data_IF_189327960774
#
_entry.id   IF_189327960774
#
_cell.length_a   1.000
_cell.length_b   1.000
_cell.length_c   1.000
_cell.angle_alpha   90.00
_cell.angle_beta   90.00
_cell.angle_gamma   90.00
#
_symmetry.space_group_name_H-M   'P 1'
#
loop_
_entity.id
_entity.type
_entity.pdbx_description
1 polymer ?
#
# COMPACT_ATOMS: atom_id res chain seq x y z
N UNK A 1 -4.56 7.48 15.70
CA UNK A 1 -5.19 7.58 14.09
C UNK A 1 -5.71 5.70 13.89
N UNK A 2 -6.75 6.03 13.27
CA UNK A 2 -7.33 4.64 13.19
C UNK A 2 -6.82 4.90 11.02
N UNK A 3 -6.44 3.57 11.06
CA UNK A 3 -5.92 3.21 9.72
C UNK A 3 -6.58 1.89 8.98
N UNK A 4 -6.86 2.47 7.56
CA UNK A 4 -6.80 0.81 6.98
C UNK A 4 -5.77 0.75 5.85
N UNK A 5 -5.84 -0.12 5.72
CA UNK A 5 -4.49 -1.06 4.56
C UNK A 5 -5.58 -1.74 4.04
N UNK A 6 -4.51 -2.14 2.57
CA UNK A 6 -5.00 -2.27 1.41
C UNK A 6 -3.60 -3.09 0.88
N UNK A 7 -3.88 -4.32 0.35
CA UNK A 7 -2.77 -5.23 0.50
C UNK A 7 -2.94 -5.98 -1.30
N UNK A 8 -2.04 -5.75 -2.31
CA UNK A 8 -2.33 -6.36 -3.10
C UNK A 8 -1.50 -7.87 -2.95
N UNK A 9 -2.65 -8.94 -3.75
CA UNK A 9 -2.11 -10.03 -3.42
C UNK A 9 -1.26 -10.84 -4.10
N UNK A 10 -0.67 -10.00 -5.24
CA UNK A 10 0.29 -10.35 -6.26
C UNK A 10 1.48 -10.27 -5.10
N UNK A 11 2.53 -11.63 -5.23
CA UNK A 11 3.10 -11.80 -4.26
C UNK A 11 2.92 -12.12 -3.02
N UNK A 12 1.91 -12.46 -2.71
CA UNK A 12 0.97 -12.65 -1.43
C UNK A 12 1.64 -12.53 -0.14
N UNK A 13 2.61 -13.59 -0.18
CA UNK A 13 3.28 -14.51 1.06
C UNK A 13 4.37 -12.94 1.42
N UNK A 14 5.18 -12.42 0.56
CA UNK A 14 5.75 -11.28 0.84
C UNK A 14 5.15 -9.96 1.24
N UNK A 15 3.56 -10.01 0.88
CA UNK A 15 3.00 -8.40 1.12
C UNK A 15 2.51 -9.23 2.32
N UNK A 16 2.30 -10.44 3.04
CA UNK A 16 1.70 -10.96 4.32
C UNK A 16 2.71 -10.54 5.34
N UNK A 17 4.13 -10.42 5.07
CA UNK A 17 4.92 -10.03 5.85
C UNK A 17 5.42 -8.41 5.72
N UNK A 18 4.90 -7.81 4.41
CA UNK A 18 4.78 -6.38 4.42
C UNK A 18 4.03 -6.15 5.62
N UNK A 19 2.57 -6.71 5.82
CA UNK A 19 1.54 -6.43 6.37
C UNK A 19 1.66 -6.55 7.79
N UNK A 20 2.38 -7.29 8.15
CA UNK A 20 2.86 -7.84 9.49
C UNK A 20 3.83 -6.30 9.99
N UNK A 21 4.78 -5.75 9.66
CA UNK A 21 5.98 -4.79 9.33
C UNK A 21 4.79 -3.67 9.63
N UNK A 22 3.93 -3.13 8.89
CA UNK A 22 3.19 -2.01 9.08
C UNK A 22 2.45 -2.47 10.71
N UNK A 23 1.70 -3.64 10.85
CA UNK A 23 0.80 -3.74 11.83
C UNK A 23 2.14 -3.40 13.19
N UNK A 24 3.06 -3.36 13.31
CA UNK A 24 3.78 -3.40 14.40
C UNK A 24 4.30 -1.94 14.44
N UNK A 25 4.39 -0.99 13.09
CA UNK A 25 5.25 0.08 12.84
C UNK A 25 3.83 0.96 13.69
N UNK A 26 2.38 0.82 13.47
CA UNK A 26 1.14 1.24 14.01
C UNK A 26 1.09 1.20 14.78
N UNK A 27 1.20 -0.02 16.03
CA UNK A 27 1.36 -0.81 17.25
C UNK A 27 2.10 0.54 18.17
N UNK A 28 3.29 0.66 17.35
CA UNK A 28 4.49 1.22 18.19
C UNK A 28 4.17 3.11 18.26
N UNK A 29 3.03 3.65 17.49
CA UNK A 29 2.36 4.87 17.60
C UNK A 29 1.33 4.87 18.46
N UNK A 30 0.68 3.73 18.49
CA UNK A 30 -0.07 3.40 19.11
C UNK A 30 -1.53 4.06 18.65
N UNK A 31 -1.47 3.42 17.39
CA UNK A 31 -2.42 3.54 15.75
C UNK A 31 -3.06 2.22 16.25
N UNK A 32 -4.35 2.50 15.74
CA UNK A 32 -5.08 1.38 15.24
C UNK A 32 -5.36 0.77 14.14
N UNK A 33 -5.23 -0.50 13.51
CA UNK A 33 -5.32 -1.19 12.14
C UNK A 33 -6.86 -1.20 12.07
N UNK A 34 -7.56 0.09 11.69
CA UNK A 34 -9.25 -0.73 11.71
C UNK A 34 -9.89 -1.55 10.48
N UNK A 35 -9.07 -1.73 9.09
CA UNK A 35 -9.59 -2.80 8.54
C UNK A 35 -8.48 -3.10 7.60
N UNK A 36 -8.61 -4.00 7.46
CA UNK A 36 -7.68 -4.59 6.00
C UNK A 36 -8.26 -5.28 5.04
N UNK A 37 -7.78 -4.75 3.54
CA UNK A 37 -8.42 -5.39 2.26
C UNK A 37 -7.49 -6.19 1.29
N UNK A 38 -7.86 -6.98 1.06
CA UNK A 38 -6.43 -7.38 0.03
C UNK A 38 -7.30 -7.33 -1.63
N UNK A 39 -6.76 -7.09 -2.38
CA UNK A 39 -7.33 -6.90 -3.96
C UNK A 39 -6.11 -7.54 -4.75
N UNK A 40 -6.65 -8.25 -5.90
CA UNK A 40 -5.70 -9.31 -6.76
C UNK A 40 -4.33 -8.65 -7.04
N UNK A 41 -4.83 -7.08 -7.39
CA UNK A 41 -3.11 -6.53 -7.82
C UNK A 41 -3.64 -4.90 -7.43
N UNK A 42 -2.50 -4.22 -7.50
CA UNK A 42 -2.01 -2.80 -7.71
C UNK A 42 -3.47 -2.13 -8.25
N UNK A 43 -3.75 -1.98 -9.17
CA UNK A 43 -4.93 -1.63 -10.37
C UNK A 43 -6.11 -1.82 -9.51
N UNK A 44 -6.06 -2.69 -8.99
CA UNK A 44 -8.05 -2.57 -7.70
C UNK A 44 -7.60 -1.81 -6.81
N UNK A 45 -6.36 -1.29 -6.20
CA UNK A 45 -6.31 -1.02 -4.77
C UNK A 45 -7.01 1.02 -4.83
N UNK A 46 -6.62 1.61 -5.66
CA UNK A 46 -7.68 2.75 -5.60
C UNK A 46 -8.50 2.71 -5.17
N UNK A 47 -10.04 1.83 -5.91
CA UNK A 47 -11.38 1.88 -5.63
C UNK A 47 -11.42 1.22 -4.02
N UNK A 48 -10.53 0.67 -3.59
CA UNK A 48 -10.51 -0.15 -2.29
C UNK A 48 -10.25 0.93 -1.25
N UNK A 49 -8.90 1.68 -1.59
CA UNK A 49 -8.86 2.71 -0.87
C UNK A 49 -9.61 3.61 -0.60
N UNK A 50 -10.40 4.59 -2.09
CA UNK A 50 -11.11 5.24 -2.01
C UNK A 50 -12.55 4.40 -0.79
N UNK A 51 -12.99 3.72 -1.05
CA UNK A 51 -14.08 3.07 -0.44
C UNK A 51 -13.58 3.29 1.21
N UNK A 52 -12.54 2.97 1.61
CA UNK A 52 -12.12 2.91 3.13
C UNK A 52 -12.01 4.42 3.59
N UNK A 53 -11.63 5.91 2.75
CA UNK A 53 -11.31 6.70 3.11
C UNK A 53 -12.43 7.56 2.99
N UNK A 54 -14.18 6.79 2.75
CA UNK A 54 -15.24 7.53 2.57
C UNK A 54 -15.57 6.94 3.96
N UNK A 55 -15.00 6.10 5.14
CA UNK A 55 -15.95 5.92 6.25
C UNK A 55 -14.95 6.25 7.44
N UNK A 56 -15.64 7.21 8.04
CA UNK A 56 -15.59 8.35 8.94
C UNK A 56 -14.72 8.07 9.96
N UNK A 57 -14.90 6.66 10.34
CA UNK A 57 -13.68 5.77 11.60
C UNK A 57 -12.50 5.56 11.15
N UNK A 58 -11.87 5.79 9.47
CA UNK A 58 -10.79 5.82 9.14
C UNK A 58 -10.45 6.98 8.68
N UNK A 59 -8.93 7.18 9.71
CA UNK A 59 -8.56 8.85 9.44
C UNK A 59 -7.24 8.79 8.37
N UNK A 60 -6.36 7.69 8.22
CA UNK A 60 -6.06 7.44 6.94
C UNK A 60 -6.14 6.05 6.22
N UNK A 61 -5.01 5.86 5.36
CA UNK A 61 -4.69 4.97 4.58
C UNK A 61 -3.27 4.43 4.49
N UNK A 62 -3.08 3.16 4.22
CA UNK A 62 -1.42 2.22 3.43
C UNK A 62 -1.63 1.49 2.57
N UNK A 63 -1.18 1.15 1.47
CA UNK A 63 -1.26 0.63 0.51
C UNK A 63 0.10 0.00 0.25
N UNK A 64 -0.14 -1.46 0.22
CA UNK A 64 0.84 -2.52 0.35
C UNK A 64 1.21 -3.29 -0.98
N UNK A 65 1.87 -3.63 -1.59
CA UNK A 65 2.27 -4.39 -2.69
C UNK A 65 3.30 -4.42 -3.38
N UNK A 66 3.64 -5.38 -4.64
CA UNK A 66 4.98 -5.39 -5.16
C UNK A 66 4.41 -5.31 -7.21
N UNK A 67 5.52 -4.00 -7.32
CA UNK A 67 5.40 -4.30 -9.09
C UNK A 67 6.22 -4.67 -9.60
N UNK A 68 6.37 -5.74 -9.76
CA UNK A 68 7.90 -6.59 -10.23
C UNK A 68 8.10 -5.89 -11.63
N UNK A 69 9.40 -6.05 -12.53
CA UNK A 69 9.92 -5.64 -13.88
C UNK A 69 9.48 -6.90 -14.52
N UNK A 70 8.70 -6.79 -15.90
CA UNK A 70 8.15 -7.63 -16.52
C UNK A 70 9.24 -7.44 -17.81
N UNK A 71 8.50 -8.26 -18.63
CA UNK A 71 8.86 -8.16 -20.15
C UNK A 71 8.70 -6.82 -21.01
N UNK A 72 7.91 -6.22 -20.22
CA UNK A 72 7.01 -5.44 -21.37
C UNK A 72 7.18 -3.47 -20.07
N UNK A 73 6.64 -2.37 -20.64
CA UNK A 73 6.51 -1.41 -19.73
C UNK A 73 5.26 -1.28 -18.85
N UNK A 74 4.69 -2.62 -19.10
CA UNK A 74 3.09 -2.71 -18.10
C UNK A 74 3.30 -2.06 -16.88
N UNK A 75 4.26 -2.63 -16.20
CA UNK A 75 4.40 -2.45 -14.80
C UNK A 75 4.44 -1.06 -14.57
N UNK A 76 5.62 0.14 -15.38
CA UNK A 76 6.03 1.19 -15.40
C UNK A 76 4.70 1.74 -15.30
N UNK A 77 3.79 1.62 -16.75
CA UNK A 77 2.86 2.39 -16.76
C UNK A 77 1.64 2.27 -15.22
N UNK A 78 1.46 0.84 -14.91
CA UNK A 78 0.45 0.38 -13.81
C UNK A 78 1.15 1.27 -12.38
N UNK A 79 2.05 1.30 -12.53
CA UNK A 79 3.18 1.98 -11.01
C UNK A 79 2.70 3.44 -10.90
N UNK A 80 2.88 4.40 -12.30
CA UNK A 80 2.47 5.33 -12.64
C UNK A 80 1.12 5.67 -12.26
N UNK A 81 0.31 4.80 -12.66
CA UNK A 81 -1.14 5.25 -13.15
C UNK A 81 -1.86 5.68 -11.52
N UNK A 82 -1.02 4.11 -10.67
CA UNK A 82 -1.73 3.77 -9.39
C UNK A 82 -1.20 5.25 -8.20
N UNK A 83 -0.11 5.74 -8.57
CA UNK A 83 0.71 6.59 -7.82
C UNK A 83 -0.29 7.84 -8.24
N UNK A 84 -0.65 8.00 -8.94
CA UNK A 84 -1.50 9.33 -9.82
C UNK A 84 -2.79 9.08 -8.94
N UNK A 85 -3.45 8.07 -9.39
CA UNK A 85 -4.87 8.07 -8.60
C UNK A 85 -4.67 8.04 -6.73
N UNK A 86 -3.28 7.34 -6.41
CA UNK A 86 -3.51 7.47 -4.87
C UNK A 86 -3.24 8.83 -4.40
N UNK A 87 -2.20 9.81 -4.82
CA UNK A 87 -1.93 11.40 -4.47
C UNK A 87 -3.63 11.94 -4.97
N UNK A 88 -4.32 11.89 -5.99
CA UNK A 88 -5.68 12.35 -5.65
C UNK A 88 -6.89 11.65 -5.17
N UNK A 89 -6.37 10.79 -4.58
CA UNK A 89 -7.62 10.35 -3.49
C UNK A 89 -7.09 11.23 -2.49
N UNK A 90 -6.17 11.08 -1.58
CA UNK A 90 -5.34 11.63 -0.76
C UNK A 90 -5.79 13.18 -0.45
N UNK A 91 -6.20 13.96 -1.95
CA UNK A 91 -6.40 15.18 -1.67
C UNK A 91 -7.90 15.29 -1.79
N UNK A 92 -8.38 14.73 -3.10
CA UNK A 92 -10.53 14.33 -2.90
C UNK A 92 -10.30 14.22 -1.12
N UNK A 93 -10.16 13.01 -0.43
CA UNK A 93 -10.20 13.05 0.87
C UNK A 93 -9.91 13.87 2.16
N UNK A 94 -9.24 14.33 1.66
CA UNK A 94 -7.97 15.31 2.48
C UNK A 94 -7.77 14.27 3.66
N UNK A 95 -7.79 13.15 3.40
CA UNK A 95 -6.57 11.87 4.43
C UNK A 95 -5.29 11.20 3.82
N UNK A 96 -4.85 11.12 4.58
CA UNK A 96 -3.35 10.21 4.27
C UNK A 96 -3.41 9.32 3.75
N UNK A 97 -2.59 9.09 2.82
CA UNK A 97 -2.20 7.82 2.07
C UNK A 97 -0.63 7.29 2.14
N UNK A 98 -0.32 6.04 3.20
CA UNK A 98 1.04 5.73 3.12
C UNK A 98 1.32 5.04 1.90
N UNK A 99 2.02 4.94 0.60
CA UNK A 99 2.74 4.17 -0.38
C UNK A 99 3.66 3.58 -0.07
N UNK A 100 3.46 1.83 0.09
CA UNK A 100 4.27 1.01 0.18
C UNK A 100 4.23 0.32 -0.79
N UNK A 101 4.59 0.25 -2.18
CA UNK A 101 4.55 -0.58 -3.10
C UNK A 101 6.11 -0.73 -3.61
N UNK A 102 6.68 -1.75 -3.50
CA UNK A 102 7.84 -1.76 -4.17
C UNK A 102 8.09 -2.15 -5.67
N UNK A 103 8.55 -0.87 -6.57
CA UNK A 103 8.44 -1.26 -7.67
C UNK A 103 7.85 0.22 -8.01
N UNK A 104 7.35 0.48 -8.92
CA UNK A 104 7.53 -0.47 -10.68
C UNK A 104 9.05 -0.23 -10.76
N UNK A 105 9.60 -1.66 -11.36
CA UNK A 105 11.02 -1.91 -12.42
C UNK A 105 11.51 -2.70 -11.00
N UNK A 106 10.72 -3.43 -9.85
CA UNK A 106 11.80 -4.25 -9.00
C UNK A 106 12.40 -5.86 -9.53
N UNK A 107 13.30 -5.98 -9.45
CA UNK A 107 13.74 -7.87 -9.97
C UNK A 107 14.10 -8.42 -8.41
N UNK A 108 13.54 -9.45 -8.74
CA UNK A 108 13.42 -10.58 -7.85
C UNK A 108 14.35 -9.95 -6.84
N UNK A 109 15.75 -9.85 -6.45
CA UNK A 109 16.50 -9.48 -5.73
C UNK A 109 16.66 -8.45 -5.13
N UNK A 110 15.67 -7.43 -5.48
CA UNK A 110 15.04 -5.59 -5.04
C UNK A 110 14.17 -6.34 -4.01
N UNK A 111 13.35 -7.28 -4.04
CA UNK A 111 12.07 -7.49 -3.13
C UNK A 111 12.54 -7.38 -1.49
N UNK A 112 13.00 -8.55 -1.52
CA UNK A 112 13.23 -8.97 0.17
C UNK A 112 13.76 -7.92 0.86
N UNK A 113 14.96 -7.30 0.41
CA UNK A 113 15.64 -5.95 1.22
C UNK A 113 14.75 -5.24 1.32
N UNK A 114 13.62 -4.63 0.74
CA UNK A 114 13.08 -3.56 0.67
C UNK A 114 11.36 -4.02 1.66
N UNK A 115 11.12 -5.05 2.00
CA UNK A 115 9.54 -5.70 2.68
C UNK A 115 9.79 -4.61 4.18
N UNK A 116 10.14 -4.74 5.18
CA UNK A 116 10.13 -3.89 6.26
C UNK A 116 10.40 -2.44 5.84
N UNK A 117 11.62 -1.83 5.16
CA UNK A 117 11.41 -0.51 5.07
C UNK A 117 10.02 0.06 4.68
N UNK A 118 10.31 -0.27 3.52
CA UNK A 118 8.81 0.21 2.56
C UNK A 118 7.57 -0.02 3.63
N UNK A 119 7.25 -1.25 4.26
CA UNK A 119 5.45 -0.89 4.98
C UNK A 119 5.75 0.18 6.13
N UNK A 120 7.24 0.11 7.01
CA UNK A 120 7.55 0.99 7.96
C UNK A 120 7.05 2.68 7.38
N UNK A 121 7.93 2.94 6.42
CA UNK A 121 7.81 3.87 5.75
C UNK A 121 6.32 4.41 6.11
N UNK A 122 6.05 3.36 5.29
CA UNK A 122 4.43 3.80 4.36
C UNK A 122 3.45 4.53 5.64
N UNK A 123 3.30 3.48 6.45
CA UNK A 123 2.69 3.37 8.28
C UNK A 123 3.38 5.45 8.29
N UNK A 124 4.76 5.27 8.47
CA UNK A 124 5.09 7.07 9.06
C UNK A 124 4.80 7.95 7.92
N UNK A 125 4.52 7.83 6.95
CA UNK A 125 4.01 8.81 5.95
C UNK A 125 2.76 10.07 6.17
#
# INVERSE_FOLDING_TARGET
>A
MRLGIVCGSFHRDEVERMLEYARDEAASKNWEVADVAWVPGSMEAPLALDRMLHRDEIDGAVVLGIIERGETDHGLVMGQSVTKAVIELQITHNKPIGLGIIGPGAEPEHIEPRLEPHARAAVGA
#
